data_IF_395482070503
#
_entry.id   IF_395482070503
#
_cell.length_a   1.000
_cell.length_b   1.000
_cell.length_c   1.000
_cell.angle_alpha   90.00
_cell.angle_beta   90.00
_cell.angle_gamma   90.00
#
_symmetry.space_group_name_H-M   'P 1'
#
loop_
_entity.id
_entity.type
_entity.pdbx_description
1 polymer ?
#
# COMPACT_ATOMS: atom_id res chain seq x y z
N UNK A 1 16.45 -16.82 1.38
CA UNK A 1 17.02 -15.48 0.86
C UNK A 1 16.15 -14.29 1.77
N UNK A 2 16.90 -13.85 3.10
CA UNK A 2 16.42 -12.85 3.64
C UNK A 2 16.11 -11.84 3.11
N UNK A 3 14.60 -11.60 2.53
CA UNK A 3 14.52 -10.16 2.26
C UNK A 3 14.91 -9.02 3.07
N UNK A 4 15.63 -7.95 2.35
CA UNK A 4 16.23 -6.16 3.02
C UNK A 4 15.11 -5.79 3.34
N UNK A 5 15.30 -5.18 4.23
CA UNK A 5 14.83 -4.13 5.22
C UNK A 5 14.06 -3.40 3.66
N UNK A 6 12.65 -2.52 4.65
CA UNK A 6 12.42 -1.63 3.39
C UNK A 6 13.66 -0.37 3.82
N UNK A 7 13.61 0.66 3.22
CA UNK A 7 14.53 1.98 3.34
C UNK A 7 13.81 2.75 4.94
N UNK A 8 14.47 2.99 6.12
CA UNK A 8 14.31 3.93 7.07
C UNK A 8 13.17 4.83 6.58
N UNK A 9 14.03 6.03 5.65
CA UNK A 9 13.19 7.10 5.11
C UNK A 9 11.82 6.69 4.34
N UNK A 10 11.07 5.49 3.84
CA UNK A 10 9.88 4.59 3.21
C UNK A 10 9.02 4.51 4.63
N UNK A 11 9.72 3.98 5.61
CA UNK A 11 9.34 3.65 6.84
C UNK A 11 8.31 4.73 7.79
N UNK A 12 9.62 5.80 7.67
CA UNK A 12 8.97 7.06 8.57
C UNK A 12 8.05 7.74 7.72
N UNK A 13 8.08 7.71 6.48
CA UNK A 13 6.87 8.45 5.37
C UNK A 13 5.51 7.62 5.79
N UNK A 14 5.54 6.22 5.55
CA UNK A 14 4.57 5.35 5.67
C UNK A 14 3.69 5.52 7.31
N UNK A 15 4.53 5.96 8.42
CA UNK A 15 4.16 6.10 9.76
C UNK A 15 3.12 7.56 9.30
N UNK A 16 4.00 8.46 8.79
CA UNK A 16 3.35 9.80 8.68
C UNK A 16 1.87 9.53 8.07
N UNK A 17 2.01 8.62 6.70
CA UNK A 17 0.47 8.29 6.31
C UNK A 17 -0.66 7.74 6.99
N UNK A 18 -0.22 6.89 8.13
CA UNK A 18 -1.05 6.47 8.92
C UNK A 18 -1.62 6.95 9.68
N UNK A 19 -0.56 7.92 10.27
CA UNK A 19 -0.67 9.14 11.32
C UNK A 19 -2.39 9.74 10.52
N UNK A 20 -1.91 10.49 9.57
CA UNK A 20 -2.85 11.03 8.45
C UNK A 20 -4.10 10.25 8.26
N UNK A 21 -4.26 8.97 7.84
CA UNK A 21 -5.47 8.09 8.09
C UNK A 21 -5.94 7.79 9.37
N UNK A 22 -5.51 7.47 10.67
CA UNK A 22 -6.19 8.08 12.04
C UNK A 22 -6.50 9.70 12.38
N UNK A 23 -6.15 10.52 11.58
CA UNK A 23 -6.57 11.93 12.21
C UNK A 23 -7.85 11.76 10.78
N UNK A 24 -8.26 10.93 10.02
CA UNK A 24 -9.42 11.03 8.98
C UNK A 24 -9.35 11.95 7.59
N UNK A 25 -7.57 12.62 7.51
CA UNK A 25 -7.52 13.50 6.59
C UNK A 25 -6.87 12.22 5.35
N UNK A 26 -6.92 11.18 5.36
CA UNK A 26 -6.48 10.09 4.32
C UNK A 26 -7.45 9.09 4.64
N UNK A 27 -7.95 8.88 3.59
CA UNK A 27 -9.13 7.35 3.34
C UNK A 27 -8.00 6.15 2.56
N UNK A 28 -7.86 5.29 3.32
CA UNK A 28 -6.75 3.87 2.89
C UNK A 28 -8.17 2.82 2.86
N UNK A 29 -8.32 2.37 1.72
CA UNK A 29 -8.35 0.66 1.61
C UNK A 29 -8.48 -0.27 2.33
N UNK A 30 -9.64 -0.68 2.83
CA UNK A 30 -9.26 -2.05 3.77
C UNK A 30 -9.84 -3.26 2.99
N UNK A 31 -10.61 -3.14 1.77
CA UNK A 31 -10.78 -4.48 1.29
C UNK A 31 -10.91 -4.06 -0.59
N UNK A 32 -10.75 -5.04 -1.31
CA UNK A 32 -10.89 -5.42 -2.64
C UNK A 32 -12.47 -4.97 -2.97
N UNK A 33 -12.57 -4.04 -3.96
CA UNK A 33 -13.94 -4.59 -4.88
C UNK A 33 -14.35 -5.64 -5.39
N UNK A 34 -13.32 -6.76 -5.57
CA UNK A 34 -13.79 -8.09 -6.06
C UNK A 34 -14.01 -8.94 -4.96
N UNK A 35 -13.98 -8.75 -3.34
CA UNK A 35 -13.60 -9.45 -2.43
C UNK A 35 -12.35 -10.04 -2.24
N UNK A 36 -11.49 -10.25 -2.80
CA UNK A 36 -10.18 -10.91 -3.02
C UNK A 36 -9.63 -10.63 -1.34
N UNK A 37 -9.15 -11.37 -0.76
CA UNK A 37 -8.29 -11.27 0.62
C UNK A 37 -7.16 -11.94 0.46
N UNK A 38 -6.07 -11.13 -0.11
CA UNK A 38 -4.96 -11.33 -0.97
C UNK A 38 -3.98 -10.51 -0.11
N UNK A 39 -4.36 -9.46 0.86
CA UNK A 39 -3.45 -8.58 2.23
C UNK A 39 -2.99 -6.85 1.69
N UNK A 40 -3.41 -7.37 0.37
CA UNK A 40 -2.83 -5.96 -0.48
C UNK A 40 -3.35 -4.50 -0.68
N UNK A 41 -4.16 -4.32 0.30
CA UNK A 41 -5.21 -3.74 0.97
C UNK A 41 -4.27 -2.24 0.81
N UNK A 42 -4.37 -1.02 0.60
CA UNK A 42 -4.04 0.71 0.71
C UNK A 42 -3.71 0.11 2.57
N UNK A 43 -4.79 0.42 3.06
CA UNK A 43 -4.43 0.09 4.54
C UNK A 43 -3.07 -0.72 5.26
N UNK A 44 -2.73 -1.64 4.42
CA UNK A 44 -2.46 -2.86 5.26
C UNK A 44 -0.84 -2.57 4.90
N UNK A 45 -0.68 -2.00 3.11
CA UNK A 45 0.45 -1.76 3.11
C UNK A 45 1.08 -0.65 3.55
N UNK A 46 0.14 0.57 4.19
CA UNK A 46 0.92 1.84 4.97
C UNK A 46 1.47 1.01 6.45
N UNK A 47 0.48 0.26 6.74
CA UNK A 47 0.65 -0.12 8.13
C UNK A 47 1.54 -1.35 8.07
N UNK A 48 1.88 -1.89 7.19
CA UNK A 48 2.92 -2.72 7.50
C UNK A 48 4.35 -1.96 6.79
N UNK A 49 4.29 -1.28 6.10
CA UNK A 49 5.44 -0.34 5.65
C UNK A 49 5.79 0.43 7.16
N UNK A 50 4.95 0.59 7.99
CA UNK A 50 4.83 1.30 8.94
C UNK A 50 5.97 0.54 10.22
N UNK A 51 5.77 -0.38 10.68
CA UNK A 51 6.19 -1.52 11.07
C UNK A 51 7.61 -1.59 10.77
N UNK A 52 7.83 -1.67 9.74
CA UNK A 52 9.34 -1.96 8.74
C UNK A 52 9.09 -3.11 8.37
N UNK A 53 7.78 -3.87 8.28
CA UNK A 53 7.60 -4.94 6.74
C UNK A 53 6.86 -4.48 5.58
N UNK A 54 7.49 -5.49 4.61
CA UNK A 54 7.34 -4.99 3.10
C UNK A 54 5.53 -4.81 2.80
N UNK A 55 5.06 -3.98 1.71
CA UNK A 55 3.99 -4.21 1.48
C UNK A 55 3.60 -5.29 0.71
N UNK A 56 2.32 -5.97 0.74
CA UNK A 56 1.39 -7.04 -0.04
C UNK A 56 1.71 -6.82 -1.32
N UNK A 57 1.77 -7.53 -2.27
CA UNK A 57 1.50 -7.56 -3.89
C UNK A 57 0.37 -8.31 -4.03
N UNK A 58 -0.36 -8.02 -5.22
CA UNK A 58 -2.18 -8.59 -5.39
C UNK A 58 -1.11 -9.93 -5.53
N UNK A 59 -2.57 -10.86 -5.43
CA UNK A 59 -2.31 -12.43 -5.58
C UNK A 59 -4.12 -12.99 -5.85
N UNK A 60 -4.06 -12.56 -7.53
CA UNK A 60 -4.88 -13.25 -8.13
C UNK A 60 -5.40 -13.94 -9.68
N UNK A 61 -5.94 -14.83 -9.98
CA UNK A 61 -6.26 -14.72 -11.25
C UNK A 61 -6.82 -14.95 -11.60
N UNK A 62 -6.84 -14.08 -12.98
CA UNK A 62 -7.97 -13.51 -13.94
C UNK A 62 -8.14 -14.03 -15.49
N UNK A 63 -9.27 -14.70 -15.64
CA UNK A 63 -9.57 -15.28 -17.35
C UNK A 63 -9.00 -14.10 -18.01
N UNK A 64 -9.46 -13.09 -18.45
CA UNK A 64 -8.88 -12.03 -19.01
C UNK A 64 -7.24 -11.32 -19.08
N UNK A 65 -6.45 -11.70 -18.05
CA UNK A 65 -5.85 -11.58 -18.30
C UNK A 65 -4.29 -12.16 -19.08
N UNK A 66 -3.96 -11.60 -20.20
CA UNK A 66 -2.88 -12.32 -21.07
C UNK A 66 -2.27 -12.45 -20.97
N UNK A 67 -1.19 -12.30 -19.50
CA UNK A 67 0.04 -12.15 -19.19
C UNK A 67 0.20 -13.31 -17.65
N UNK A 68 -1.42 -13.73 -17.44
CA UNK A 68 -1.32 -14.64 -16.61
C UNK A 68 -1.63 -13.90 -15.03
N UNK A 69 -1.97 -14.76 -14.18
CA UNK A 69 -2.71 -14.46 -12.47
C UNK A 69 -1.23 -13.17 -12.16
N UNK A 70 -1.84 -12.29 -11.65
CA UNK A 70 -0.68 -11.52 -10.51
C UNK A 70 -0.05 -12.31 -9.51
N UNK A 71 1.42 -12.10 -9.62
CA UNK A 71 2.25 -12.93 -9.14
C UNK A 71 2.63 -12.79 -7.61
N UNK A 72 2.14 -12.09 -6.75
CA UNK A 72 1.92 -11.69 -5.61
C UNK A 72 3.09 -11.61 -4.97
N UNK A 73 3.99 -11.47 -3.58
CA UNK A 73 4.92 -11.86 -3.34
C UNK A 73 4.46 -10.14 -2.40
N UNK A 74 6.29 -9.34 -1.92
CA UNK A 74 6.02 -8.33 -1.53
C UNK A 74 7.28 -7.31 -1.61
N UNK A 75 6.85 -6.12 -1.58
CA UNK A 75 7.63 -5.01 -2.10
C UNK A 75 7.72 -3.83 -1.15
N UNK A 76 8.89 -3.27 -1.17
CA UNK A 76 8.76 -1.78 -0.48
C UNK A 76 8.40 -0.93 -1.32
N UNK A 77 7.08 -0.18 -0.53
CA UNK A 77 6.47 1.08 -0.94
C UNK A 77 8.06 2.47 -1.57
N UNK A 78 8.13 3.08 -2.60
CA UNK A 78 9.27 4.12 -2.92
C UNK A 78 9.03 4.86 -1.90
N UNK A 79 9.67 6.01 -1.67
CA UNK A 79 9.96 7.17 -0.98
C UNK A 79 9.76 8.00 -2.33
N UNK A 80 9.47 8.13 -3.13
CA UNK A 80 8.42 9.17 -4.24
C UNK A 80 7.53 9.25 -4.36
N UNK A 81 6.98 7.58 -4.05
CA UNK A 81 5.43 7.19 -4.04
C UNK A 81 4.51 7.77 -2.76
N UNK A 82 5.07 7.40 -1.71
CA UNK A 82 5.39 8.59 -0.02
C UNK A 82 4.90 9.59 0.18
N UNK A 83 6.11 9.84 -0.32
CA UNK A 83 5.97 11.79 -0.11
C UNK A 83 4.94 11.94 -1.65
N UNK A 84 4.65 11.29 -2.59
CA UNK A 84 3.50 12.05 -3.17
C UNK A 84 1.69 11.84 -2.96
N UNK A 85 1.48 10.94 -2.02
CA UNK A 85 1.18 10.93 -1.20
C UNK A 85 0.29 11.57 -0.01
N UNK A 86 1.77 11.96 0.73
CA UNK A 86 1.62 12.65 1.57
C UNK A 86 1.25 14.48 1.17
N UNK A 87 2.05 14.90 -0.19
CA UNK A 87 1.71 16.16 -0.67
C UNK A 87 0.30 15.72 -0.99
N UNK A 88 -0.40 15.10 -1.74
CA UNK A 88 -1.74 15.24 -1.90
C UNK A 88 -3.08 15.40 -0.66
N UNK A 89 -2.32 14.85 0.25
CA UNK A 89 -2.85 14.86 1.35
C UNK A 89 -3.13 16.25 2.27
N UNK A 90 -1.68 16.95 1.81
CA UNK A 90 -1.94 18.35 2.37
C UNK A 90 -2.58 19.32 1.61
N UNK A 91 -2.96 18.92 0.62
CA UNK A 91 -3.97 19.48 -0.61
C UNK A 91 -5.24 19.16 -0.74
N UNK A 92 -6.07 18.60 0.21
CA UNK A 92 -6.84 18.00 0.83
C UNK A 92 -7.22 16.03 0.60
N UNK A 93 -8.36 16.11 0.90
CA UNK A 93 -9.04 14.66 1.74
C UNK A 93 -8.84 14.07 0.02
N UNK A 94 -7.62 12.65 0.57
CA UNK A 94 -7.67 11.98 -0.57
C UNK A 94 -7.80 10.10 0.07
N UNK A 95 -8.75 9.59 -1.04
CA UNK A 95 -8.54 8.17 -0.70
C UNK A 95 -8.28 7.53 -1.94
N UNK A 96 -7.14 6.26 -0.87
CA UNK A 96 -6.19 5.52 -1.83
C UNK A 96 -7.12 4.41 -2.00
N UNK A 97 -7.53 3.91 -2.77
CA UNK A 97 -8.21 2.14 -3.70
C UNK A 97 -6.99 1.97 -3.78
N UNK A 98 -6.85 0.19 -3.50
CA UNK A 98 -6.36 -0.44 -4.48
C UNK A 98 -6.88 -0.46 -6.20
N UNK A 99 -5.66 -0.50 -6.94
CA UNK A 99 -5.78 -0.51 -8.06
C UNK A 99 -6.43 -2.24 -8.35
N UNK A 100 -7.32 -2.33 -9.08
CA UNK A 100 -7.61 -4.30 -9.22
C UNK A 100 -7.19 -4.79 -10.64
#
# INVERSE_FOLDING_TARGET
MCASACPTSAKDKACTLLQKYNSGDLGLAMSHPSGKQDNAYAYNNIRDMCKGLRASRSNYSCSECKTGPAPGGSVCLTDKLLTYLITLVSKGKVYVSPIL
#
